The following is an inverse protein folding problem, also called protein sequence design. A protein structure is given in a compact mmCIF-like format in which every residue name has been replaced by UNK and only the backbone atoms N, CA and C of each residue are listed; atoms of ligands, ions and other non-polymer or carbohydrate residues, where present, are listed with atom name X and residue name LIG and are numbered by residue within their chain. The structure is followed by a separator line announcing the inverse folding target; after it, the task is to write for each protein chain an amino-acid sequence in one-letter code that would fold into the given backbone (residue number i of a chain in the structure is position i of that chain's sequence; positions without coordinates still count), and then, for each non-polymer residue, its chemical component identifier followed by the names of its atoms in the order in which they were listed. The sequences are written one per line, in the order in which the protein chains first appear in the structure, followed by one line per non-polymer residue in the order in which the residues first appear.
data_IF_407151765061
#
_entry.id   IF_407151765061
#
_cell.length_a   1.000
_cell.length_b   1.000
_cell.length_c   1.000
_cell.angle_alpha   90.00
_cell.angle_beta   90.00
_cell.angle_gamma   90.00
#
_symmetry.space_group_name_H-M   'P 1'
#
loop_
_entity.id
_entity.type
_entity.pdbx_description
1 polymer ?
#
# COMPACT_ATOMS: atom_id res chain seq x y z
N UNK A 1 -10.02 -4.18 -11.63
CA UNK A 1 -8.96 -5.48 -12.19
C UNK A 1 -10.17 -6.88 -12.25
N UNK A 2 -10.00 -7.63 -14.04
CA UNK A 2 -10.18 -8.36 -13.83
C UNK A 2 -9.80 -9.98 -12.96
N UNK A 3 -10.06 -10.71 -12.13
CA UNK A 3 -9.77 -11.63 -11.88
C UNK A 3 -10.25 -13.26 -12.44
N UNK A 4 -9.24 -14.04 -12.58
CA UNK A 4 -10.04 -15.54 -12.39
C UNK A 4 -10.36 -16.49 -11.17
N UNK A 5 -11.04 -17.19 -11.22
CA UNK A 5 -11.90 -17.79 -9.83
C UNK A 5 -11.80 -19.63 -10.10
N UNK A 6 -11.54 -19.98 -9.15
CA UNK A 6 -11.03 -21.54 -9.28
C UNK A 6 -12.13 -22.15 -8.21
N UNK A 7 -12.76 -23.08 -8.18
CA UNK A 7 -13.72 -23.60 -7.32
C UNK A 7 -12.80 -24.36 -6.46
N UNK A 8 -13.06 -24.12 -4.67
CA UNK A 8 -12.49 -24.42 -4.18
C UNK A 8 -13.95 -25.91 -2.70
N UNK A 9 -13.27 -26.92 -2.96
CA UNK A 9 -14.42 -27.89 -2.37
C UNK A 9 -14.27 -28.01 -0.68
N UNK A 10 -13.40 -27.62 -0.29
CA UNK A 10 -13.30 -27.04 1.19
C UNK A 10 -12.43 -26.27 1.53
N UNK A 11 -12.26 -25.07 2.45
CA UNK A 11 -11.89 -24.78 3.67
C UNK A 11 -12.19 -24.37 4.73
N UNK A 12 -11.43 -25.28 5.96
CA UNK A 12 -12.05 -24.54 6.97
C UNK A 12 -12.18 -23.31 7.37
N UNK A 13 -11.52 -22.40 7.06
CA UNK A 13 -11.34 -20.88 7.62
C UNK A 13 -13.23 -20.44 6.97
N UNK A 14 -13.55 -20.75 6.07
CA UNK A 14 -14.53 -20.61 5.21
C UNK A 14 -15.78 -21.33 5.74
N UNK A 15 -15.58 -22.42 5.42
CA UNK A 15 -16.73 -23.63 5.60
C UNK A 15 -16.93 -23.63 4.17
N UNK A 16 -17.55 -24.79 3.90
CA UNK A 16 -18.08 -25.56 2.62
C UNK A 16 -17.87 -25.25 1.12
N UNK A 17 -18.37 -24.81 0.13
CA UNK A 17 -18.10 -24.60 -1.14
C UNK A 17 -17.81 -23.01 -1.45
N UNK A 18 -16.64 -22.70 -1.94
CA UNK A 18 -16.39 -21.72 -2.64
C UNK A 18 -15.80 -21.11 -3.66
N UNK A 19 -15.69 -20.01 -4.02
CA UNK A 19 -14.72 -19.34 -5.65
C UNK A 19 -13.67 -19.09 -4.61
N UNK A 20 -12.08 -19.09 -4.97
CA UNK A 20 -11.27 -18.66 -4.75
C UNK A 20 -10.41 -17.92 -5.94
N UNK A 21 -9.99 -16.69 -6.13
CA UNK A 21 -9.27 -16.14 -6.99
C UNK A 21 -8.16 -16.84 -7.25
N UNK A 22 -7.49 -16.98 -8.64
CA UNK A 22 -6.27 -17.94 -9.10
C UNK A 22 -5.02 -17.47 -8.54
N UNK A 23 -5.25 -15.76 -8.86
CA UNK A 23 -3.86 -14.93 -8.56
C UNK A 23 -4.13 -13.91 -7.25
N UNK A 24 -3.20 -13.58 -6.90
CA UNK A 24 -3.43 -12.62 -5.56
C UNK A 24 -3.83 -11.13 -6.11
N UNK A 25 -4.58 -11.15 -5.75
CA UNK A 25 -5.03 -9.26 -6.20
C UNK A 25 -4.02 -8.31 -5.32
N UNK A 26 -3.81 -7.53 -5.52
CA UNK A 26 -2.76 -6.53 -5.59
C UNK A 26 -3.12 -5.77 -4.49
N UNK A 27 -1.89 -5.56 -3.12
CA UNK A 27 -2.34 -4.91 -2.04
C UNK A 27 -3.31 -3.24 -2.44
N UNK A 28 -4.44 -3.35 -1.76
CA UNK A 28 -5.64 -2.09 -1.55
C UNK A 28 -5.19 -1.38 -0.75
N UNK A 29 -5.42 0.02 -0.70
CA UNK A 29 -5.43 0.85 0.40
C UNK A 29 -6.50 0.85 1.26
N UNK A 30 -6.41 1.18 2.35
CA UNK A 30 -7.03 1.00 4.09
C UNK A 30 -8.81 0.54 3.69
N UNK A 31 -9.48 1.53 2.58
CA UNK A 31 -11.05 1.70 1.92
C UNK A 31 -11.56 -0.16 1.58
N UNK A 32 -9.95 -0.95 0.98
CA UNK A 32 -10.70 -2.00 0.44
C UNK A 32 -11.10 -2.03 -0.83
N UNK A 33 -12.15 -3.20 -0.88
CA UNK A 33 -12.48 -3.09 -2.13
C UNK A 33 -14.00 -2.26 -2.05
N UNK A 34 -14.23 -1.50 -3.11
CA UNK A 34 -14.94 -0.49 -3.23
C UNK A 34 -16.63 -1.59 -3.51
N UNK A 35 -15.78 -2.07 -5.29
CA UNK A 35 -17.16 -3.23 -5.41
C UNK A 35 -16.35 -4.68 -6.07
N UNK A 36 -17.58 -5.45 -5.79
CA UNK A 36 -17.21 -6.69 -6.90
C UNK A 36 -18.53 -7.31 -7.94
N UNK A 37 -18.49 -7.20 -9.33
CA UNK A 37 -18.97 -7.54 -10.08
C UNK A 37 -18.73 -8.56 -10.96
N UNK A 38 -19.90 -9.98 -10.66
CA UNK A 38 -19.44 -10.98 -11.75
C UNK A 38 -19.41 -10.48 -13.19
N UNK A 39 -18.98 -11.25 -14.21
CA UNK A 39 -18.78 -10.69 -15.19
C UNK A 39 -19.59 -11.41 -16.05
N UNK A 40 -20.24 -12.67 -15.51
CA UNK A 40 -21.36 -13.34 -15.92
C UNK A 40 -22.11 -13.08 -15.24
N UNK A 41 -23.57 -13.34 -16.07
CA UNK A 41 -24.80 -12.24 -15.61
C UNK A 41 -25.47 -13.28 -14.57
N UNK A 42 -25.27 -14.01 -13.74
CA UNK A 42 -25.86 -15.10 -12.77
C UNK A 42 -26.24 -13.85 -11.31
N UNK A 43 -25.93 -12.69 -10.66
CA UNK A 43 -26.17 -12.12 -9.89
C UNK A 43 -26.00 -10.51 -10.23
N UNK A 44 -26.99 -9.70 -9.94
CA UNK A 44 -26.72 -7.86 -10.09
C UNK A 44 -25.87 -7.65 -9.14
N UNK A 45 -25.44 -8.19 -7.79
CA UNK A 45 -24.84 -7.75 -6.82
C UNK A 45 -24.11 -8.95 -6.15
N UNK A 46 -22.87 -8.36 -5.87
CA UNK A 46 -21.88 -9.13 -4.41
C UNK A 46 -21.68 -7.99 -3.30
N UNK A 47 -22.25 -8.86 -2.39
CA UNK A 47 -22.33 -8.05 -1.09
C UNK A 47 -21.01 -8.86 -0.67
N UNK A 48 -20.17 -7.33 -0.35
CA UNK A 48 -18.79 -7.52 0.61
C UNK A 48 -18.82 -7.81 1.85
N UNK A 49 -18.19 -8.80 2.35
CA UNK A 49 -17.84 -9.23 3.75
C UNK A 49 -16.93 -9.16 4.46
N UNK A 50 -16.68 -9.04 5.48
CA UNK A 50 -15.21 -9.42 5.97
C UNK A 50 -15.14 -11.21 6.40
N UNK A 51 -13.83 -11.50 6.00
CA UNK A 51 -13.34 -12.61 5.79
C UNK A 51 -14.10 -13.70 7.29
N UNK A 52 -14.17 -13.25 8.42
CA UNK A 52 -14.40 -13.93 9.73
C UNK A 52 -16.03 -14.02 9.62
N UNK A 53 -16.97 -13.01 8.91
CA UNK A 53 -18.45 -13.12 8.57
C UNK A 53 -18.72 -14.28 7.47
N UNK A 54 -17.63 -14.13 6.53
CA UNK A 54 -17.56 -15.57 5.70
C UNK A 54 -18.15 -17.15 5.73
N UNK A 55 -17.83 -17.12 6.86
CA UNK A 55 -17.98 -18.51 7.63
C UNK A 55 -19.81 -18.88 8.06
N UNK A 56 -20.21 -17.52 8.13
CA UNK A 56 -21.76 -17.38 8.45
C UNK A 56 -22.97 -17.11 7.59
N UNK A 57 -22.38 -16.92 6.61
CA UNK A 57 -22.74 -16.18 5.08
C UNK A 57 -23.24 -17.54 4.11
N UNK A 58 -23.94 -17.39 3.13
CA UNK A 58 -24.56 -18.15 2.17
C UNK A 58 -24.97 -19.58 2.51
N UNK A 59 -25.54 -19.81 3.80
CA UNK A 59 -26.31 -20.87 4.42
C UNK A 59 -27.83 -20.37 4.53
N UNK A 60 -28.19 -19.07 4.35
CA UNK A 60 -29.69 -18.86 3.63
C UNK A 60 -30.06 -19.23 2.84
N UNK A 61 -31.48 -20.37 2.98
CA UNK A 61 -32.41 -20.40 1.58
C UNK A 61 -33.04 -19.22 0.88
N UNK A 62 -33.15 -18.08 1.73
CA UNK A 62 -34.21 -17.13 1.22
C UNK A 62 -32.76 -16.19 0.24
N UNK A 63 -31.78 -16.04 0.69
CA UNK A 63 -30.85 -15.64 0.08
C UNK A 63 -30.10 -16.00 -1.23
N UNK A 64 -30.40 -17.10 -1.79
CA UNK A 64 -30.19 -17.70 -2.47
C UNK A 64 -29.43 -16.90 -3.56
N UNK A 65 -30.00 -16.08 -4.55
CA UNK A 65 -29.23 -14.89 -5.37
C UNK A 65 -28.15 -14.48 -4.65
N UNK A 66 -27.77 -13.99 -3.83
CA UNK A 66 -26.83 -12.85 -2.88
C UNK A 66 -25.19 -13.86 -2.97
N UNK A 67 -24.39 -13.07 -3.95
CA UNK A 67 -23.00 -14.01 -3.89
C UNK A 67 -22.10 -12.83 -2.63
N UNK A 68 -21.77 -13.68 -1.65
CA UNK A 68 -20.81 -12.92 -0.45
C UNK A 68 -19.16 -12.90 -0.89
N UNK A 69 -18.70 -11.89 -1.35
CA UNK A 69 -17.14 -11.63 -1.13
C UNK A 69 -16.40 -11.30 0.12
N UNK A 70 -15.14 -11.80 0.10
CA UNK A 70 -14.26 -11.16 1.02
C UNK A 70 -13.15 -11.48 0.52
N UNK A 71 -12.03 -10.62 1.05
CA UNK A 71 -10.43 -10.59 0.51
C UNK A 71 -10.02 -11.11 2.12
N UNK A 72 -9.28 -12.60 1.80
CA UNK A 72 -8.50 -13.00 2.03
C UNK A 72 -6.64 -12.21 2.92
N UNK A 73 -6.49 -13.07 3.83
CA UNK A 73 -4.89 -12.25 4.36
C UNK A 73 -4.14 -12.41 3.48
N UNK A 74 -4.26 -13.86 2.72
CA UNK A 74 -3.38 -13.91 1.55
C UNK A 74 -3.78 -13.46 0.47
N UNK A 75 -4.48 -12.07 0.56
CA UNK A 75 -4.77 -11.26 -0.61
C UNK A 75 -5.46 -11.80 -2.07
N UNK A 76 -5.98 -13.21 -1.34
CA UNK A 76 -7.03 -13.75 -2.41
C UNK A 76 -8.63 -13.50 -2.24
N UNK A 77 -9.89 -13.22 -3.51
CA UNK A 77 -10.74 -12.98 -3.28
C UNK A 77 -11.19 -14.70 -2.77
N UNK A 78 -12.38 -14.52 -1.94
CA UNK A 78 -12.94 -15.83 -1.67
C UNK A 78 -14.24 -15.36 -2.05
N UNK A 79 -15.51 -16.28 -2.67
CA UNK A 79 -16.82 -16.02 -2.70
C UNK A 79 -17.62 -17.05 -2.47
N UNK A 80 -18.77 -16.85 -1.71
CA UNK A 80 -19.78 -17.67 -1.26
C UNK A 80 -20.63 -17.50 -1.87
N UNK A 81 -21.93 -18.49 -1.68
CA UNK A 81 -23.43 -18.66 -2.11
C UNK A 81 -24.30 -19.87 -2.03
N UNK A 82 -25.38 -19.58 -1.63
CA UNK A 82 -26.23 -20.32 -1.74
C UNK A 82 -26.86 -21.21 -3.23
N UNK A 83 -26.63 -20.28 -4.23
CA UNK A 83 -26.88 -20.36 -5.75
C UNK A 83 -26.27 -21.78 -6.32
N UNK A 84 -26.47 -23.18 -6.48
CA UNK A 84 -25.90 -23.64 -7.01
C UNK A 84 -25.00 -23.65 -8.71
N UNK A 85 -25.77 -22.05 -8.89
CA UNK A 85 -25.06 -21.79 -10.59
C UNK A 85 -24.04 -21.41 -10.26
N UNK A 86 -23.65 -20.78 -8.88
CA UNK A 86 -22.43 -19.79 -8.85
C UNK A 86 -20.94 -20.53 -9.19
N UNK A 87 -21.19 -21.94 -8.83
CA UNK A 87 -19.80 -22.72 -9.58
C UNK A 87 -19.79 -22.58 -10.94
N UNK A 88 -20.39 -21.80 -11.57
CA UNK A 88 -19.93 -21.38 -13.13
C UNK A 88 -19.42 -20.07 -13.03
N UNK A 89 -19.45 -19.67 -12.02
CA UNK A 89 -18.75 -17.92 -12.24
C UNK A 89 -17.26 -18.30 -12.83
N UNK A 90 -16.81 -17.96 -13.30
CA UNK A 90 -15.13 -17.81 -14.25
C UNK A 90 -14.24 -16.77 -13.62
N UNK A 91 -15.16 -15.60 -13.61
CA UNK A 91 -14.59 -14.22 -13.57
C UNK A 91 -15.18 -13.35 -13.02
N UNK A 92 -14.79 -12.47 -12.13
CA UNK A 92 -15.22 -11.09 -11.24
C UNK A 92 -14.44 -10.20 -11.96
N UNK A 93 -14.87 -8.88 -11.89
CA UNK A 93 -14.47 -7.51 -11.86
C UNK A 93 -14.29 -6.63 -10.65
N UNK A 94 -13.17 -6.83 -10.29
CA UNK A 94 -12.94 -5.89 -8.76
C UNK A 94 -12.65 -4.09 -8.92
N UNK A 95 -13.69 -4.09 -8.46
CA UNK A 95 -13.18 -2.42 -8.20
C UNK A 95 -12.55 -2.17 -6.82
N UNK A 96 -11.54 -1.28 -6.58
CA UNK A 96 -10.99 -0.60 -5.59
C UNK A 96 -9.74 0.27 -5.83
N UNK A 97 -9.25 1.18 -4.68
CA UNK A 97 -8.33 2.23 -4.68
C UNK A 97 -6.79 1.32 -4.01
N UNK A 98 -6.10 0.69 -5.29
CA UNK A 98 -4.61 0.21 -4.95
C UNK A 98 -3.89 0.96 -4.26
N UNK A 99 -2.85 -0.15 -3.29
CA UNK A 99 -1.40 0.68 -3.03
C UNK A 99 -0.87 1.22 -4.26
N UNK A 100 -0.39 0.05 -4.92
CA UNK A 100 0.51 0.40 -6.01
C UNK A 100 0.09 -0.31 -7.52
N UNK A 101 -0.50 0.91 -8.18
CA UNK A 101 -1.43 0.85 -9.54
C UNK A 101 -0.23 0.09 -10.79
N UNK A 102 1.28 0.25 -10.49
CA UNK A 102 1.95 -0.40 -11.38
C UNK A 102 1.55 -1.58 -11.43
N UNK A 103 1.61 -2.65 -10.40
CA UNK A 103 0.98 -4.13 -10.70
C UNK A 103 -0.52 -4.55 -11.09
N UNK A 104 -1.10 -3.62 -11.91
CA UNK A 104 -2.18 -3.96 -12.43
C UNK A 104 -2.13 -3.77 -14.01
N UNK A 105 -0.88 -3.41 -14.41
CA UNK A 105 -0.16 -3.48 -15.63
C UNK A 105 0.16 -4.81 -16.18
N UNK A 106 0.36 -5.04 -17.87
CA UNK A 106 0.38 -6.14 -17.82
C UNK A 106 1.50 -6.24 -18.35
N UNK A 107 2.58 -7.46 -18.75
CA UNK A 107 4.36 -7.55 -18.34
C UNK A 107 4.23 -6.49 -19.58
N UNK A 108 3.81 -5.88 -20.77
CA UNK A 108 3.56 -5.55 -22.13
C UNK A 108 3.56 -4.27 -22.31
N UNK A 109 2.68 -3.59 -20.77
CA UNK A 109 2.76 -2.00 -20.90
C UNK A 109 3.88 -1.22 -20.52
N UNK A 110 4.29 0.05 -20.96
CA UNK A 110 5.60 0.37 -20.12
C UNK A 110 5.15 1.25 -19.15
N UNK A 111 4.78 1.03 -18.24
CA UNK A 111 5.08 2.39 -17.40
C UNK A 111 4.95 3.41 -17.48
N UNK A 112 5.96 3.89 -18.00
CA UNK A 112 6.29 5.72 -18.43
C UNK A 112 5.01 6.18 -19.37
N UNK A 113 4.69 4.91 -20.49
CA UNK A 113 3.52 5.76 -21.32
C UNK A 113 2.21 5.25 -20.78
N UNK A 114 1.76 4.63 -19.60
CA UNK A 114 0.40 4.22 -19.33
C UNK A 114 -0.05 5.83 -18.07
N UNK A 115 -1.28 6.45 -18.24
CA UNK A 115 -1.88 7.15 -17.32
C UNK A 115 -1.89 6.82 -16.01
N UNK A 116 -1.07 7.32 -14.75
CA UNK A 116 -1.62 7.24 -14.12
C UNK A 116 -2.64 8.06 -12.96
N UNK A 117 -3.62 6.98 -12.39
CA UNK A 117 -4.82 7.29 -12.09
C UNK A 117 -4.74 8.00 -11.45
N UNK A 118 -4.13 9.58 -11.38
CA UNK A 118 -4.01 10.60 -10.66
C UNK A 118 -5.36 11.75 -10.74
N UNK A 119 -5.86 12.19 -10.15
CA UNK A 119 -6.84 13.14 -10.08
C UNK A 119 -6.80 14.58 -10.53
N UNK A 120 -6.09 14.95 -12.07
CA UNK A 120 -5.61 16.25 -12.28
C UNK A 120 -5.61 17.16 -11.16
N UNK A 121 -6.96 17.82 -9.88
CA UNK A 121 -6.30 18.60 -8.79
C UNK A 121 -5.15 18.44 -8.06
N UNK A 122 -4.67 16.83 -7.95
CA UNK A 122 -3.68 16.60 -7.23
C UNK A 122 -2.46 16.93 -7.92
N UNK A 123 -2.18 16.71 -9.13
CA UNK A 123 -1.22 17.07 -9.99
C UNK A 123 -0.06 17.88 -9.06
N UNK A 124 -0.28 19.36 -9.01
CA UNK A 124 0.59 20.18 -8.58
C UNK A 124 1.13 20.33 -7.46
N UNK A 125 -0.18 19.75 -6.36
CA UNK A 125 0.99 19.28 -5.16
C UNK A 125 1.83 18.24 -4.87
N UNK A 126 1.48 17.15 -5.79
CA UNK A 126 2.58 16.41 -6.18
C UNK A 126 3.85 17.01 -6.62
N UNK A 127 4.15 18.01 -7.38
CA UNK A 127 5.05 17.81 -8.25
C UNK A 127 5.64 18.98 -7.35
N UNK A 128 5.15 19.84 -6.25
CA UNK A 128 5.26 20.88 -5.40
C UNK A 128 6.42 19.49 -4.55
N UNK A 129 5.61 18.44 -4.06
CA UNK A 129 6.24 17.98 -2.71
C UNK A 129 7.69 17.22 -4.04
N UNK A 130 7.60 16.56 -5.13
CA UNK A 130 8.68 16.10 -5.19
C UNK A 130 9.92 16.76 -5.61
N UNK A 131 9.77 18.01 -5.95
CA UNK A 131 10.35 19.15 -6.16
C UNK A 131 11.20 19.69 -4.76
N UNK A 132 10.36 19.62 -3.97
CA UNK A 132 11.22 19.49 -2.27
C UNK A 132 12.04 18.78 -1.77
N UNK A 133 11.36 17.66 -2.09
CA UNK A 133 11.86 16.66 -1.88
C UNK A 133 13.69 16.45 -2.64
N UNK A 134 13.48 16.65 -4.01
CA UNK A 134 15.03 16.29 -4.74
C UNK A 134 15.51 17.77 -4.12
N UNK A 135 15.48 19.41 -4.28
CA UNK A 135 15.85 20.41 -3.51
C UNK A 135 16.11 19.94 -2.43
N UNK A 136 15.53 19.46 -1.54
CA UNK A 136 16.32 19.20 0.12
C UNK A 136 17.11 17.74 0.26
N UNK A 137 17.58 16.92 -1.03
CA UNK A 137 18.83 16.12 -1.08
C UNK A 137 19.48 16.93 -1.82
N UNK A 138 19.59 17.71 -2.92
CA UNK A 138 20.37 18.60 -3.91
C UNK A 138 21.43 19.96 -2.59
N UNK A 139 19.89 20.45 -1.67
CA UNK A 139 20.77 21.37 -1.09
C UNK A 139 20.99 21.26 0.34
N UNK A 140 21.65 19.73 0.29
CA UNK A 140 21.94 19.32 1.68
C UNK A 140 23.06 20.13 1.78
N UNK A 141 23.51 20.85 2.65
CA UNK A 141 25.08 21.49 2.30
C UNK A 141 25.63 20.40 2.94
N UNK A 142 26.47 19.88 2.21
CA UNK A 142 27.23 19.43 2.82
C UNK A 142 28.15 19.82 3.96
N UNK A 143 28.29 19.42 5.00
CA UNK A 143 28.66 19.65 5.85
C UNK A 143 30.41 19.90 5.94
N UNK A 144 30.51 21.00 4.95
CA UNK A 144 31.62 21.71 4.70
C UNK A 144 32.30 22.17 6.07
N UNK A 145 31.35 23.01 6.69
CA UNK A 145 32.00 22.95 7.96
C UNK A 145 31.89 21.52 8.78
N UNK A 146 33.50 21.51 8.56
CA UNK A 146 34.16 20.52 9.59
C UNK A 146 34.09 21.20 10.75
N UNK A 147 32.81 21.35 11.63
CA UNK A 147 32.96 21.46 12.91
C UNK A 147 34.32 21.12 14.08
N UNK A 148 35.15 20.54 13.32
CA UNK A 148 36.13 20.00 13.97
C UNK A 148 36.92 21.04 13.90
N UNK A 149 37.35 22.11 12.95
CA UNK A 149 37.88 23.15 12.55
C UNK A 149 37.70 24.30 13.65
N UNK A 150 36.33 24.54 13.80
CA UNK A 150 35.78 25.89 14.83
C UNK A 150 36.16 25.39 15.64
N UNK A 151 36.15 24.15 16.48
CA UNK A 151 36.31 23.64 17.69
C UNK A 151 37.62 23.51 18.39
N UNK A 152 38.74 23.27 16.64
CA UNK A 152 40.57 23.64 16.92
C UNK A 152 40.74 25.20 16.97
N UNK A 153 39.93 25.92 16.42
CA UNK A 153 40.04 27.31 16.38
C UNK A 153 39.54 27.78 18.20
N UNK A 154 38.52 27.29 18.29
CA UNK A 154 38.15 27.73 19.88
C UNK A 154 38.80 27.51 20.45
N UNK A 155 39.25 25.83 20.93
CA UNK A 155 40.56 25.20 21.52
C UNK A 155 41.57 25.86 21.48
N UNK A 156 42.48 25.97 20.75
CA UNK A 156 43.63 27.29 20.26
C UNK A 156 43.68 28.66 21.25
N UNK A 157 42.14 28.83 21.21
CA UNK A 157 42.31 30.31 21.53
C UNK A 157 41.93 30.05 23.08
N UNK A 158 41.15 28.94 23.57
CA UNK A 158 41.13 28.77 25.12
C UNK A 158 42.38 28.39 25.50
N UNK A 159 43.09 27.44 24.84
CA UNK A 159 44.53 27.20 25.50
C UNK A 159 45.48 28.60 25.61
N UNK A 160 45.97 29.09 24.43
CA UNK A 160 46.21 30.52 24.89
C UNK A 160 45.85 31.29 25.60
N UNK A 161 44.60 31.85 26.00
CA UNK A 161 44.26 32.34 27.54
C UNK A 161 44.44 31.93 28.79
N UNK A 162 45.16 30.84 28.65
CA UNK A 162 44.83 30.20 30.19
C UNK A 162 46.80 30.07 30.07
N UNK A 163 47.45 29.69 29.14
CA UNK A 163 49.16 29.92 28.98
C UNK A 163 49.01 31.17 29.58
N UNK A 164 48.62 32.14 28.96
CA UNK A 164 48.86 33.72 29.48
C UNK A 164 48.75 34.15 30.73
N UNK A 165 47.62 33.93 31.07
CA UNK A 165 47.06 33.74 33.10
C UNK A 165 48.30 32.95 33.83
N UNK A 166 48.96 31.84 33.37
CA UNK A 166 49.49 31.12 33.93
C UNK A 166 50.76 31.94 34.55
N UNK A 167 51.60 32.04 32.92
CA UNK A 167 52.93 33.52 32.45
C UNK A 167 52.29 34.33 33.76
N UNK A 168 51.37 35.05 33.48
CA UNK A 168 51.22 36.59 34.59
C UNK A 168 51.36 36.13 35.91
N UNK A 169 51.16 35.01 36.42
CA UNK A 169 50.81 34.86 37.71
C UNK A 169 52.45 34.20 38.09
N UNK A 170 53.26 33.53 37.64
CA UNK A 170 54.71 33.58 37.67
C UNK A 170 55.94 34.39 37.62
N UNK A 171 55.49 35.70 37.27
CA UNK A 171 56.72 37.02 37.23
C UNK A 171 56.44 37.97 38.41
N UNK A 172 54.90 37.52 39.16
CA UNK A 172 54.51 38.77 40.09
C UNK A 172 55.24 37.75 41.79
N UNK A 173 55.41 36.47 41.90
CA UNK A 173 56.25 35.77 42.51
C UNK A 173 57.95 35.91 42.63
#
# INVERSE_FOLDING_TARGET
VEVKLDLVMYDPSIGGIHLKSTSKIPDMLNIGVTSVHPINYFCDSVTYVSKNRMRYVGSNMYLKNIIYASLGVDNHLYLKSSNPQFKHLEKVHITGIFENPTELLSENDDVMDTKFPLEEALIPPVIELIIKELSSGILRPEDTENNAVDDLGKLSNFLARNVKSDLSKKIFD
#
